data_IF_804588598925
#
_entry.id   IF_804588598925
#
_cell.length_a   1.000
_cell.length_b   1.000
_cell.length_c   1.000
_cell.angle_alpha   90.00
_cell.angle_beta   90.00
_cell.angle_gamma   90.00
#
_symmetry.space_group_name_H-M   'P 1'
#
loop_
_entity.id
_entity.type
_entity.pdbx_description
1 polymer ?
#
# COMPACT_ATOMS: atom_id res chain seq x y z
N UNK A 1 22.84 10.12 18.40
CA UNK A 1 21.72 8.74 17.85
C UNK A 1 21.74 7.69 17.34
N UNK A 2 22.12 6.64 16.85
CA UNK A 2 22.75 5.64 16.63
C UNK A 2 21.87 5.57 15.24
N UNK A 3 22.59 5.84 14.46
CA UNK A 3 21.99 5.68 13.25
C UNK A 3 21.45 4.03 12.64
N UNK A 4 21.92 3.07 12.95
CA UNK A 4 21.71 1.41 12.74
C UNK A 4 20.57 1.04 13.02
N UNK A 5 20.36 1.95 14.37
CA UNK A 5 19.11 1.66 15.37
C UNK A 5 17.87 2.07 14.72
N UNK A 6 17.89 3.63 14.03
CA UNK A 6 16.76 4.06 13.18
C UNK A 6 16.63 3.06 12.07
N UNK A 7 17.85 3.29 11.35
CA UNK A 7 17.67 2.09 10.19
C UNK A 7 16.63 0.57 10.20
N UNK A 8 17.14 0.03 10.93
CA UNK A 8 16.80 -1.12 11.15
C UNK A 8 15.43 -0.99 11.65
N UNK A 9 14.97 0.17 12.68
CA UNK A 9 13.74 0.23 13.34
C UNK A 9 12.57 1.25 11.58
N UNK A 10 13.32 1.42 11.08
CA UNK A 10 12.60 2.15 9.81
C UNK A 10 12.36 0.86 8.12
N UNK A 11 13.24 0.06 8.53
CA UNK A 11 13.46 -1.41 7.59
C UNK A 11 11.97 -2.27 7.97
N UNK A 12 12.30 -2.29 9.09
CA UNK A 12 10.68 -3.27 10.05
C UNK A 12 9.71 -2.51 10.07
N UNK A 13 9.46 -0.96 10.11
CA UNK A 13 7.90 -0.86 9.37
C UNK A 13 7.56 -0.79 8.65
N UNK A 14 8.75 -0.61 7.52
CA UNK A 14 7.92 -0.41 6.27
C UNK A 14 7.57 -2.08 6.15
N UNK A 15 8.77 -3.26 5.99
CA UNK A 15 8.31 -4.61 6.37
C UNK A 15 6.59 -4.42 6.82
N UNK A 16 6.17 -4.51 7.99
CA UNK A 16 5.34 -4.59 9.08
C UNK A 16 4.19 -3.39 8.63
N UNK A 17 4.37 -2.24 7.87
CA UNK A 17 3.42 -1.74 7.16
C UNK A 17 2.61 -2.24 6.30
N UNK A 18 3.63 -2.68 4.70
CA UNK A 18 3.12 -2.82 3.68
C UNK A 18 3.16 -4.17 3.72
N UNK A 19 3.20 -5.33 4.78
CA UNK A 19 3.08 -6.73 4.80
C UNK A 19 4.50 -7.13 4.01
N UNK A 20 5.52 -6.60 3.97
CA UNK A 20 6.19 -7.41 3.07
C UNK A 20 7.51 -7.93 3.88
N UNK A 21 8.24 -8.76 3.28
CA UNK A 21 9.39 -9.39 4.15
C UNK A 21 10.54 -8.51 4.63
N UNK A 22 10.81 -8.35 5.55
CA UNK A 22 12.15 -7.54 6.15
C UNK A 22 13.37 -7.77 4.88
N UNK A 23 13.45 -8.90 4.39
CA UNK A 23 14.40 -9.36 4.13
C UNK A 23 14.39 -8.80 2.28
N UNK A 24 13.16 -8.69 1.71
CA UNK A 24 12.65 -8.01 0.41
C UNK A 24 12.67 -6.30 0.51
N UNK A 25 12.56 -5.82 1.37
CA UNK A 25 12.60 -4.18 2.05
C UNK A 25 13.90 -4.09 1.99
N UNK A 26 14.90 -4.68 2.40
CA UNK A 26 16.16 -4.15 2.27
C UNK A 26 16.88 -5.10 1.20
N UNK A 27 16.61 -5.26 0.13
CA UNK A 27 17.25 -5.82 -1.09
C UNK A 27 16.50 -4.89 -2.16
N UNK A 28 15.18 -4.57 -1.83
CA UNK A 28 14.90 -2.63 -2.80
C UNK A 28 15.52 -1.87 -1.96
N UNK A 29 16.23 -1.58 -0.73
CA UNK A 29 16.98 -0.20 -0.34
C UNK A 29 18.72 -0.46 -1.07
N UNK A 30 19.30 -1.63 -1.00
CA UNK A 30 20.87 -1.72 -0.89
C UNK A 30 21.32 -2.15 -2.33
N UNK A 31 20.34 -3.31 -3.17
CA UNK A 31 20.91 -3.58 -4.28
C UNK A 31 20.42 -2.80 -5.55
N UNK A 32 19.87 -1.77 -5.74
CA UNK A 32 20.00 -0.99 -6.98
C UNK A 32 21.03 -0.31 -7.13
N UNK A 33 21.45 -0.17 -8.48
CA UNK A 33 23.27 0.31 -8.89
C UNK A 33 23.08 1.61 -8.34
N UNK A 34 22.32 2.44 -7.51
CA UNK A 34 22.59 3.80 -6.72
C UNK A 34 21.76 3.67 -5.43
N UNK A 35 22.69 2.74 -4.49
CA UNK A 35 22.02 2.44 -2.83
C UNK A 35 22.02 4.26 -2.42
N UNK A 36 20.49 4.08 -1.82
CA UNK A 36 20.65 5.00 -0.60
C UNK A 36 21.59 5.37 0.77
N UNK A 37 21.95 6.62 1.09
CA UNK A 37 22.65 7.15 2.04
C UNK A 37 22.23 7.31 3.09
N UNK A 38 21.63 6.10 3.73
CA UNK A 38 20.83 5.76 5.11
C UNK A 38 20.95 6.50 5.53
N UNK A 39 22.74 7.05 6.39
CA UNK A 39 23.22 7.75 7.04
C UNK A 39 22.69 8.96 7.27
N UNK A 40 23.34 9.58 5.66
CA UNK A 40 23.41 11.11 5.73
C UNK A 40 21.44 11.26 5.64
N UNK A 41 20.87 10.25 5.11
CA UNK A 41 19.15 10.75 5.28
C UNK A 41 18.77 10.60 6.75
N UNK A 42 19.24 9.82 7.87
CA UNK A 42 19.11 10.60 9.19
C UNK A 42 19.53 11.76 9.83
N UNK A 43 20.93 11.99 9.32
CA UNK A 43 21.12 13.54 9.83
C UNK A 43 20.90 14.72 9.45
N UNK A 44 20.36 14.12 7.96
CA UNK A 44 19.73 15.47 7.69
C UNK A 44 18.62 15.66 8.47
N UNK A 45 18.03 14.84 9.41
CA UNK A 45 16.37 14.31 10.04
C UNK A 45 16.55 15.12 11.11
N UNK A 46 17.84 14.30 11.85
CA UNK A 46 18.25 14.37 13.30
C UNK A 46 17.56 15.78 14.10
N UNK A 47 17.21 16.88 13.77
CA UNK A 47 16.61 17.55 14.47
C UNK A 47 15.23 17.74 14.94
N UNK A 48 14.86 16.88 13.59
CA UNK A 48 12.69 16.47 14.30
C UNK A 48 12.39 15.61 15.08
N UNK A 49 13.81 14.81 15.69
CA UNK A 49 13.48 13.80 16.46
C UNK A 49 13.01 13.76 17.48
N UNK A 50 12.26 13.83 18.44
CA UNK A 50 12.11 14.38 19.79
C UNK A 50 11.44 13.48 20.26
N UNK A 51 11.38 13.49 21.70
CA UNK A 51 10.51 12.24 22.69
C UNK A 51 11.53 12.21 23.94
N UNK A 52 10.85 11.84 24.84
CA UNK A 52 11.14 12.02 26.66
C UNK A 52 12.00 10.84 26.42
N UNK A 53 12.54 9.70 25.84
CA UNK A 53 13.57 8.78 25.82
C UNK A 53 13.97 8.38 24.79
N UNK A 54 15.30 7.76 24.40
CA UNK A 54 15.94 7.21 23.48
C UNK A 54 15.21 6.66 22.57
N UNK A 55 14.54 5.52 23.11
CA UNK A 55 13.53 4.95 22.33
C UNK A 55 12.00 5.67 21.74
N UNK A 56 11.59 6.70 22.22
CA UNK A 56 10.63 7.19 20.93
C UNK A 56 11.40 7.89 20.20
N UNK A 57 12.31 8.72 20.91
CA UNK A 57 12.89 9.04 19.66
C UNK A 57 13.30 8.48 18.63
N UNK A 58 14.02 7.35 18.78
CA UNK A 58 14.07 6.11 17.50
C UNK A 58 13.25 5.76 16.95
N UNK A 59 12.13 5.33 17.27
CA UNK A 59 11.02 5.37 16.90
C UNK A 59 10.46 5.88 15.96
N UNK A 60 10.12 7.74 16.22
CA UNK A 60 10.30 8.84 15.67
C UNK A 60 11.17 9.20 14.26
N UNK A 61 12.33 8.98 14.83
CA UNK A 61 13.16 9.26 13.65
C UNK A 61 13.04 8.19 12.35
N UNK A 62 12.90 7.29 13.07
CA UNK A 62 12.19 5.50 12.07
C UNK A 62 11.12 6.35 11.05
N UNK A 63 9.82 6.50 11.20
CA UNK A 63 8.74 7.20 10.83
C UNK A 63 9.34 8.10 9.93
N UNK A 64 10.26 9.28 10.11
CA UNK A 64 10.81 9.89 9.07
C UNK A 64 11.65 9.12 8.24
N UNK A 65 12.53 8.19 8.34
CA UNK A 65 13.40 7.54 7.81
C UNK A 65 12.76 6.99 6.34
N UNK A 66 10.92 6.09 7.09
CA UNK A 66 10.68 5.00 6.38
C UNK A 66 9.88 5.67 5.17
N UNK A 67 9.17 6.97 5.65
CA UNK A 67 8.81 7.92 4.50
C UNK A 67 10.12 8.62 3.76
N UNK A 68 10.67 8.93 3.79
CA UNK A 68 12.31 9.29 3.06
C UNK A 68 12.79 8.39 2.19
N UNK A 69 12.48 7.16 2.56
CA UNK A 69 13.15 5.52 1.67
C UNK A 69 12.10 5.38 1.00
N UNK A 70 10.88 5.55 1.29
CA UNK A 70 9.61 5.11 0.29
C UNK A 70 9.33 6.41 -0.47
N UNK A 71 9.96 7.78 -0.65
CA UNK A 71 10.07 8.65 -1.76
C UNK A 71 10.97 8.14 -2.38
N UNK A 72 12.14 7.34 -2.00
CA UNK A 72 13.06 7.48 -3.20
C UNK A 72 12.48 6.42 -4.66
N UNK A 73 11.97 6.42 -5.87
CA UNK A 73 11.28 5.94 -7.00
C UNK A 73 12.04 4.88 -7.11
N UNK A 74 13.55 4.55 -7.11
CA UNK A 74 13.45 3.18 -6.93
C UNK A 74 13.06 1.93 -6.33
N UNK A 75 13.13 2.33 -5.23
CA UNK A 75 12.97 1.88 -3.69
C UNK A 75 10.96 1.66 -3.83
N UNK A 76 10.23 2.70 -3.79
CA UNK A 76 8.93 2.50 -3.98
C UNK A 76 8.52 1.67 -4.91
N UNK A 77 9.14 1.66 -6.23
CA UNK A 77 8.99 0.97 -7.78
C UNK A 77 9.79 -0.61 -7.38
N UNK A 78 10.22 -0.66 -6.93
CA UNK A 78 10.76 -2.64 -6.39
C UNK A 78 9.84 -2.82 -5.08
N UNK A 79 9.51 -2.18 -4.44
CA UNK A 79 8.26 -2.80 -3.27
C UNK A 79 6.54 -2.62 -3.79
N UNK A 80 6.38 -1.65 -4.61
CA UNK A 80 4.93 -1.97 -5.70
C UNK A 80 4.97 -3.28 -6.45
N UNK A 81 6.20 -3.24 -6.86
CA UNK A 81 5.96 -4.62 -8.09
C UNK A 81 5.98 -5.96 -7.18
N UNK A 82 5.76 -6.02 -5.95
CA UNK A 82 5.84 -6.79 -4.67
C UNK A 82 4.36 -7.17 -4.83
N UNK A 83 3.61 -5.95 -4.66
CA UNK A 83 2.16 -5.91 -3.92
C UNK A 83 1.78 -6.46 -5.09
N UNK A 84 2.17 -5.91 -6.53
CA UNK A 84 1.20 -5.62 -7.75
C UNK A 84 1.27 -7.18 -7.91
N UNK A 85 2.02 -8.09 -7.51
CA UNK A 85 2.06 -9.71 -7.55
C UNK A 85 1.22 -9.99 -7.43
N UNK A 86 1.40 -9.95 -5.96
CA UNK A 86 -0.19 -10.06 -4.94
C UNK A 86 -1.63 -9.90 -5.24
N UNK A 87 -1.62 -7.98 -5.75
CA UNK A 87 -3.16 -8.09 -6.21
C UNK A 87 -3.11 -9.20 -7.54
N UNK A 88 -2.28 -8.94 -8.60
CA UNK A 88 -2.77 -9.97 -9.61
C UNK A 88 -3.05 -11.30 -9.41
N UNK A 89 -2.33 -12.29 -8.27
CA UNK A 89 -2.43 -13.49 -8.07
C UNK A 89 -3.15 -13.49 -6.91
N UNK A 90 -3.96 -12.59 -6.52
CA UNK A 90 -4.76 -13.06 -5.20
C UNK A 90 -5.89 -13.95 -5.51
N UNK A 91 -6.38 -14.85 -4.57
CA UNK A 91 -6.92 -15.70 -4.52
C UNK A 91 -8.58 -16.21 -4.84
N UNK A 92 -9.11 -14.95 -4.35
CA UNK A 92 -10.42 -14.31 -4.19
C UNK A 92 -11.08 -14.81 -3.04
N UNK A 93 -10.60 -15.33 -1.95
CA UNK A 93 -11.03 -15.93 -0.71
C UNK A 93 -11.76 -14.67 0.24
N UNK A 94 -10.78 -13.41 0.39
CA UNK A 94 -11.30 -12.56 1.14
C UNK A 94 -10.81 -11.20 0.32
N UNK A 95 -12.16 -10.62 0.15
CA UNK A 95 -11.98 -8.92 -0.54
C UNK A 95 -11.08 -8.24 0.22
N UNK A 96 -10.88 -8.15 1.68
CA UNK A 96 -10.24 -6.98 2.25
C UNK A 96 -9.01 -7.17 2.37
N UNK A 97 -8.12 -8.90 1.78
CA UNK A 97 -6.68 -8.76 1.77
C UNK A 97 -6.62 -7.85 0.35
N UNK A 98 -7.52 -7.89 -0.98
CA UNK A 98 -7.20 -7.17 -1.95
C UNK A 98 -7.70 -5.43 -1.64
N UNK A 99 -8.07 -5.37 -0.89
CA UNK A 99 -8.35 -4.04 -0.25
C UNK A 99 -7.35 -3.49 0.26
N UNK A 100 -6.75 -3.91 1.31
CA UNK A 100 -5.60 -3.65 1.84
C UNK A 100 -4.40 -3.70 1.05
N UNK A 101 -3.96 -4.62 0.07
CA UNK A 101 -3.17 -4.21 -1.10
C UNK A 101 -3.13 -3.10 -2.01
N UNK A 102 -4.63 -3.02 -2.23
CA UNK A 102 -4.79 -1.53 -2.90
C UNK A 102 -4.50 -0.23 -2.19
N UNK A 103 -5.17 -0.50 -1.13
CA UNK A 103 -4.72 0.89 0.04
C UNK A 103 -2.65 1.21 0.15
N UNK A 104 -2.54 -0.11 0.35
CA UNK A 104 -0.49 -0.37 0.54
C UNK A 104 -0.05 0.23 -0.66
N UNK A 105 -0.41 0.05 -2.27
CA UNK A 105 -0.17 0.51 -3.21
C UNK A 105 -0.38 2.30 -3.26
N UNK A 106 -1.82 2.79 -3.01
CA UNK A 106 -2.09 3.77 -2.79
C UNK A 106 -0.74 5.02 -1.34
N UNK A 107 -0.60 4.26 -0.84
CA UNK A 107 0.22 4.91 0.59
C UNK A 107 1.31 5.52 -0.34
N UNK A 108 2.03 4.41 -0.53
CA UNK A 108 3.30 4.32 -0.96
C UNK A 108 3.18 5.66 -2.76
N UNK A 109 2.27 5.54 -3.33
CA UNK A 109 2.37 6.21 -4.95
C UNK A 109 2.11 7.70 -4.00
N UNK A 110 1.56 7.82 -3.23
CA UNK A 110 1.17 9.32 -2.37
C UNK A 110 2.27 9.91 -1.85
N UNK A 111 3.83 8.88 -2.01
CA UNK A 111 5.04 9.29 -1.53
C UNK A 111 5.80 10.00 -2.59
N UNK A 112 5.40 9.51 -4.02
CA UNK A 112 5.50 9.79 -5.17
C UNK A 112 5.05 10.10 -6.01
N UNK A 113 4.31 11.73 -6.12
CA UNK A 113 3.13 12.17 -6.81
C UNK A 113 3.53 12.57 -8.27
N UNK A 114 5.17 12.56 -8.70
CA UNK A 114 5.78 13.26 -9.77
C UNK A 114 6.21 11.90 -10.81
N UNK A 115 5.94 10.53 -10.18
CA UNK A 115 6.15 9.14 -10.77
C UNK A 115 4.86 8.55 -10.30
N UNK A 116 4.11 8.74 -10.02
CA UNK A 116 2.82 8.42 -9.81
C UNK A 116 1.55 8.91 -9.21
N UNK A 117 1.33 9.82 -10.88
CA UNK A 117 0.37 10.67 -10.47
C UNK A 117 -0.88 10.81 -10.40
N UNK A 118 -1.23 8.93 -10.72
CA UNK A 118 -2.57 8.37 -10.88
C UNK A 118 -2.29 7.15 -11.02
N UNK A 119 -3.76 6.21 -10.62
CA UNK A 119 -3.20 4.71 -10.34
C UNK A 119 -2.64 4.18 -12.26
N UNK A 120 -3.87 4.86 -13.01
CA UNK A 120 -3.41 4.59 -14.60
C UNK A 120 -1.97 4.53 -14.84
N UNK A 121 -1.06 5.32 -13.94
CA UNK A 121 0.50 5.28 -14.50
C UNK A 121 1.39 4.09 -13.75
N UNK A 122 0.75 3.34 -13.15
CA UNK A 122 1.32 2.32 -12.47
C UNK A 122 1.34 0.69 -13.15
N UNK A 123 1.45 -0.36 -12.96
CA UNK A 123 1.58 -1.34 -13.71
C UNK A 123 0.45 -2.40 -13.45
N UNK A 124 -0.42 -1.40 -12.62
CA UNK A 124 -1.96 -2.47 -11.96
C UNK A 124 -3.07 -2.20 -13.18
N UNK A 125 -3.38 -2.89 -13.50
CA UNK A 125 -4.53 -2.77 -14.35
C UNK A 125 -6.15 -2.81 -13.62
N UNK A 126 -6.22 -1.60 -12.74
CA UNK A 126 -7.28 -1.60 -11.87
C UNK A 126 -8.80 -1.95 -12.57
N UNK A 127 -8.88 -1.86 -13.94
CA UNK A 127 -10.62 -1.95 -14.44
C UNK A 127 -10.24 -3.60 -15.00
N UNK A 128 -9.58 -3.88 -14.33
CA UNK A 128 -9.33 -5.62 -14.56
C UNK A 128 -8.84 -6.40 -13.45
N UNK A 129 -9.15 -6.25 -12.11
CA UNK A 129 -8.77 -6.57 -11.28
C UNK A 129 -9.29 -8.12 -11.42
N UNK A 130 -8.43 -9.04 -10.72
CA UNK A 130 -8.69 -11.01 -10.55
C UNK A 130 -10.39 -10.72 -9.88
N UNK A 131 -11.16 -11.45 -10.16
CA UNK A 131 -12.56 -11.48 -9.43
C UNK A 131 -13.01 -12.58 -9.90
N UNK A 132 -14.30 -12.93 -9.23
CA UNK A 132 -15.20 -13.61 -9.30
C UNK A 132 -16.14 -13.16 -10.26
N UNK A 133 -17.31 -14.17 -10.95
CA UNK A 133 -18.19 -13.85 -11.70
C UNK A 133 -19.19 -13.12 -11.19
N UNK A 134 -19.04 -11.76 -11.41
CA UNK A 134 -20.15 -10.57 -10.97
C UNK A 134 -21.47 -10.66 -11.69
N UNK A 135 -22.77 -11.28 -11.16
CA UNK A 135 -23.74 -11.02 -11.52
C UNK A 135 -24.76 -10.34 -11.98
N UNK A 136 -24.98 -10.54 -13.29
CA UNK A 136 -25.35 -9.71 -14.30
C UNK A 136 -26.90 -9.07 -13.81
N UNK A 137 -27.42 -9.33 -13.13
CA UNK A 137 -28.19 -8.08 -12.39
C UNK A 137 -27.96 -7.38 -11.13
N UNK A 138 -26.77 -6.95 -11.20
CA UNK A 138 -25.87 -6.11 -10.40
C UNK A 138 -25.08 -5.25 -11.44
N UNK A 139 -24.74 -5.69 -12.71
CA UNK A 139 -23.47 -5.66 -13.44
C UNK A 139 -24.21 -3.89 -14.34
N UNK A 140 -23.80 -3.00 -13.96
CA UNK A 140 -24.08 -1.46 -14.68
C UNK A 140 -25.10 -1.21 -13.32
N UNK A 141 -25.31 -1.37 -12.02
CA UNK A 141 -26.27 -0.58 -11.29
C UNK A 141 -25.39 -0.02 -10.30
N UNK A 142 -23.84 -0.52 -9.81
CA UNK A 142 -23.46 -0.30 -9.21
C UNK A 142 -21.96 -0.42 -9.67
N UNK A 143 -20.68 0.04 -9.64
CA UNK A 143 -19.78 0.61 -9.76
C UNK A 143 -18.64 -0.87 -8.73
N UNK A 144 -19.03 -1.89 -9.37
CA UNK A 144 -18.48 -3.32 -8.93
C UNK A 144 -17.05 -3.51 -9.56
N UNK A 145 -16.18 -3.51 -8.95
CA UNK A 145 -14.67 -3.67 -9.40
C UNK A 145 -14.22 -4.88 -9.52
N UNK A 146 -14.65 -5.34 -8.19
CA UNK A 146 -14.23 -7.25 -8.13
C UNK A 146 -15.08 -7.77 -6.85
N UNK A 147 -15.42 -9.37 -7.12
CA UNK A 147 -15.70 -9.93 -5.85
C UNK A 147 -15.20 -10.73 -5.60
N UNK A 148 -15.45 -11.46 -4.61
CA UNK A 148 -14.69 -12.60 -3.90
C UNK A 148 -15.64 -13.85 -3.71
N UNK A 149 -15.21 -15.09 -3.48
CA UNK A 149 -16.20 -16.29 -3.80
C UNK A 149 -17.23 -16.07 -2.27
N UNK A 150 -17.06 -15.33 -1.70
CA UNK A 150 -18.26 -15.27 -0.48
C UNK A 150 -19.09 -14.10 -0.83
N UNK A 151 -18.97 -13.58 -2.02
CA UNK A 151 -19.98 -12.48 -2.52
C UNK A 151 -19.72 -11.00 -2.01
N UNK A 152 -18.76 -10.86 -1.34
CA UNK A 152 -18.19 -9.39 -1.01
C UNK A 152 -17.69 -8.37 -2.12
N UNK A 153 -17.92 -7.77 -2.27
CA UNK A 153 -17.93 -6.95 -3.57
C UNK A 153 -16.71 -5.58 -3.30
N UNK A 154 -16.03 -5.15 -3.73
CA UNK A 154 -14.88 -3.50 -3.97
C UNK A 154 -15.72 -3.06 -5.18
N UNK A 155 -16.19 -1.71 -4.16
CA UNK A 155 -16.57 -0.69 -4.77
C UNK A 155 -16.77 0.76 -4.82
N UNK A 156 -17.13 1.32 -5.04
CA UNK A 156 -16.11 2.89 -4.83
C UNK A 156 -15.78 4.03 -6.00
N UNK A 157 -15.67 4.76 -5.82
CA UNK A 157 -15.43 5.47 -7.13
C UNK A 157 -13.72 4.52 -7.57
N UNK A 158 -13.01 4.78 -6.79
CA UNK A 158 -11.44 4.61 -6.01
C UNK A 158 -11.40 2.78 -5.45
N UNK A 159 -12.26 1.76 -6.20
CA UNK A 159 -12.16 0.65 -5.21
C UNK A 159 -11.71 0.79 -4.03
N UNK A 160 -12.22 1.35 -3.28
CA UNK A 160 -12.04 1.36 -1.53
C UNK A 160 -13.02 0.98 -0.56
N UNK A 161 -13.66 0.87 -1.18
CA UNK A 161 -14.88 0.03 -0.33
C UNK A 161 -15.43 -1.62 -0.31
N UNK A 162 -15.96 -1.96 0.90
CA UNK A 162 -16.36 -3.68 0.82
C UNK A 162 -17.60 -3.63 0.99
N UNK A 163 -18.68 -4.10 0.68
CA UNK A 163 -19.64 -4.29 0.60
C UNK A 163 -20.22 -5.46 -0.05
N UNK A 164 -20.90 -6.48 0.74
CA UNK A 164 -21.86 -7.53 0.32
C UNK A 164 -22.53 -7.37 -0.53
N UNK A 165 -22.77 -8.37 -2.05
CA UNK A 165 -23.71 -8.47 -3.07
C UNK A 165 -25.01 -8.18 -2.25
N UNK A 166 -25.43 -8.93 -1.37
CA UNK A 166 -26.91 -8.78 -1.24
C UNK A 166 -27.57 -7.24 -0.70
N UNK A 167 -26.34 -6.55 -0.03
CA UNK A 167 -26.70 -5.58 0.29
C UNK A 167 -26.90 -4.36 -0.97
N UNK A 168 -26.15 -4.71 -2.28
CA UNK A 168 -26.10 -3.80 -3.34
C UNK A 168 -27.46 -4.16 -3.90
N UNK A 169 -27.97 -5.37 -3.51
CA UNK A 169 -29.56 -5.32 -4.39
C UNK A 169 -30.76 -5.26 -3.82
N UNK A 170 -30.74 -4.79 -2.39
CA UNK A 170 -31.59 -4.04 -1.66
C UNK A 170 -32.04 -2.75 -2.42
N UNK A 171 -32.97 -2.14 -2.64
CA UNK A 171 -33.61 -1.21 -3.01
C UNK A 171 -33.11 -0.24 -2.53
N UNK A 172 -32.43 0.73 -2.65
CA UNK A 172 -31.85 2.44 -2.22
C UNK A 172 -33.46 2.42 -2.09
N UNK A 173 -33.84 2.67 -0.57
CA UNK A 173 -35.14 3.20 0.11
C UNK A 173 -34.73 4.41 -0.13
N UNK A 174 -36.08 4.99 -1.18
CA UNK A 174 -35.88 6.32 -1.02
C UNK A 174 -37.04 6.48 0.15
N UNK A 175 -36.57 6.62 1.08
CA UNK A 175 -37.63 7.20 2.02
C UNK A 175 -38.06 8.69 1.53
N UNK A 176 -39.02 9.20 2.11
CA UNK A 176 -39.88 10.09 1.29
C UNK A 176 -39.50 11.23 1.66
#
# INVERSE_FOLDING_TARGET
MDSTIVIEKAIKRIADTYDIDVSTVSKAIYEPEGPLDLESMVDEGIFCFRGPDNEIKYDNASICLSNKILANKDVSKNLLSTIYSRVSNWDKEDMNVLLADLKRIVSIMELNPDAYPCLSSCDLDVGNLPSERIPDDIKGKYDVWAMDKKGMCLVGIDANKVIHIDDIRKPSGKAE
#
